data_IF_957390580596
#
_entry.id   IF_957390580596
#
_cell.length_a   1.000
_cell.length_b   1.000
_cell.length_c   1.000
_cell.angle_alpha   90.00
_cell.angle_beta   90.00
_cell.angle_gamma   90.00
#
_symmetry.space_group_name_H-M   'P 1'
#
loop_
_entity.id
_entity.type
_entity.pdbx_description
1 polymer ?
#
# COMPACT_ATOMS: atom_id res chain seq x y z
N UNK A 1 10.90 7.69 -18.83
CA UNK A 1 11.50 6.50 -17.99
C UNK A 1 12.78 5.97 -19.12
N UNK A 2 13.35 5.81 -19.98
CA UNK A 2 14.02 5.44 -20.61
C UNK A 2 15.29 6.07 -20.82
N UNK A 3 15.12 7.11 -20.08
CA UNK A 3 16.46 8.14 -20.12
C UNK A 3 16.57 7.82 -18.54
N UNK A 4 15.98 7.59 -17.91
CA UNK A 4 16.17 7.16 -16.48
C UNK A 4 17.14 6.12 -16.41
N UNK A 5 16.54 5.10 -16.85
CA UNK A 5 17.12 3.40 -16.90
C UNK A 5 18.29 3.68 -17.40
N UNK A 6 18.73 4.30 -18.10
CA UNK A 6 19.59 4.75 -18.93
C UNK A 6 21.62 4.92 -18.02
N UNK A 7 20.92 5.18 -16.52
CA UNK A 7 21.72 5.95 -15.85
C UNK A 7 21.39 5.07 -14.35
N UNK A 8 20.26 4.42 -14.13
CA UNK A 8 19.62 3.80 -12.99
C UNK A 8 19.77 2.50 -13.15
N UNK A 9 20.59 1.45 -12.24
CA UNK A 9 20.46 0.46 -12.71
C UNK A 9 19.81 -0.47 -11.22
N UNK A 10 19.45 0.85 -9.88
CA UNK A 10 18.33 -0.37 -9.48
C UNK A 10 16.93 0.01 -9.63
N UNK A 11 15.96 -1.16 -8.83
CA UNK A 11 14.85 -1.19 -9.55
C UNK A 11 14.11 -0.02 -9.39
N UNK A 12 13.26 0.49 -10.26
CA UNK A 12 12.48 1.26 -10.01
C UNK A 12 11.03 1.24 -9.69
N UNK A 13 10.19 2.00 -9.12
CA UNK A 13 9.17 1.51 -8.32
C UNK A 13 8.49 3.11 -8.81
N UNK A 14 7.35 3.63 -10.00
CA UNK A 14 6.55 4.88 -9.70
C UNK A 14 5.54 4.51 -8.23
N UNK A 15 5.43 6.41 -7.97
CA UNK A 15 4.63 6.46 -6.31
C UNK A 15 3.67 7.16 -7.31
N UNK A 16 2.11 7.32 -6.53
CA UNK A 16 1.42 8.32 -7.11
C UNK A 16 0.22 7.71 -8.44
N UNK A 17 0.52 6.05 -8.40
CA UNK A 17 -0.39 5.87 -8.98
C UNK A 17 -1.35 5.43 -8.61
N UNK A 18 -2.85 6.01 -9.38
CA UNK A 18 -4.38 5.94 -8.96
C UNK A 18 -5.53 5.29 -10.30
N UNK A 19 -4.64 4.74 -10.92
CA UNK A 19 -5.71 4.17 -11.95
C UNK A 19 -5.18 3.04 -12.41
N UNK A 20 -5.94 2.66 -12.92
CA UNK A 20 -5.66 1.10 -14.19
C UNK A 20 -4.67 0.91 -15.03
N UNK A 21 -4.97 2.32 -16.02
CA UNK A 21 -4.22 2.76 -17.06
C UNK A 21 -2.80 3.05 -16.64
N UNK A 22 -2.55 4.01 -16.06
CA UNK A 22 -1.02 4.57 -15.11
C UNK A 22 -0.33 3.20 -15.06
N UNK A 23 -1.11 2.15 -14.24
CA UNK A 23 -0.24 1.12 -13.87
C UNK A 23 -0.02 0.11 -14.76
N UNK A 24 -1.19 -0.08 -15.82
CA UNK A 24 -0.36 -0.76 -17.25
C UNK A 24 0.76 0.01 -17.62
N UNK A 25 0.54 1.18 -17.83
CA UNK A 25 1.90 2.18 -18.54
C UNK A 25 3.05 1.86 -17.80
N UNK A 26 3.18 1.89 -16.51
CA UNK A 26 3.99 1.47 -15.74
C UNK A 26 4.71 0.07 -15.54
N UNK A 27 3.82 -0.67 -16.07
CA UNK A 27 4.34 -2.63 -16.18
C UNK A 27 5.08 -2.81 -17.94
N UNK A 28 4.46 -1.98 -18.31
CA UNK A 28 4.82 -1.88 -19.96
C UNK A 28 5.95 -1.08 -20.29
N UNK A 29 6.65 -0.05 -19.73
CA UNK A 29 7.51 0.77 -19.80
C UNK A 29 8.19 0.03 -18.51
N UNK A 30 8.47 -1.25 -18.17
CA UNK A 30 8.79 -1.81 -17.54
C UNK A 30 9.70 -1.58 -16.05
N UNK A 31 8.82 -0.67 -15.39
CA UNK A 31 8.97 -0.55 -13.93
C UNK A 31 8.94 -1.93 -13.47
N UNK A 32 9.53 -1.48 -11.76
CA UNK A 32 9.54 -2.64 -11.39
C UNK A 32 8.42 -2.80 -9.95
N UNK A 33 7.35 -1.66 -9.44
CA UNK A 33 6.74 -1.74 -9.25
C UNK A 33 6.04 -0.29 -9.58
N UNK A 34 4.79 -0.60 -8.75
CA UNK A 34 3.65 0.12 -9.09
C UNK A 34 3.66 0.67 -7.46
N UNK A 35 3.66 2.02 -6.96
CA UNK A 35 3.30 2.45 -5.43
C UNK A 35 1.57 3.37 -5.39
N UNK A 36 0.78 2.58 -5.40
CA UNK A 36 -0.73 3.69 -5.03
C UNK A 36 -0.55 4.29 -4.09
N UNK A 37 -0.75 5.58 -3.98
CA UNK A 37 -0.95 7.10 -3.63
C UNK A 37 -1.45 7.99 -4.18
N UNK A 38 -2.91 8.81 -3.30
CA UNK A 38 -2.99 9.89 -3.25
C UNK A 38 -2.07 11.25 -2.90
N UNK A 39 -1.27 10.83 -1.96
CA UNK A 39 -0.06 11.78 -1.55
C UNK A 39 -0.61 12.30 0.04
N UNK A 40 -1.38 11.66 0.19
CA UNK A 40 -2.45 11.41 1.86
C UNK A 40 -3.60 12.62 1.62
N UNK A 41 -4.15 12.66 0.02
CA UNK A 41 -5.26 13.69 -0.07
C UNK A 41 -5.03 15.09 -0.68
N UNK A 42 -3.59 15.14 -0.56
CA UNK A 42 -2.97 16.84 -0.55
C UNK A 42 -2.57 17.17 -1.82
N UNK A 43 -2.71 16.53 -3.08
CA UNK A 43 -1.77 17.07 -4.23
C UNK A 43 -3.58 16.94 -5.16
N UNK A 44 -4.37 16.85 -4.70
CA UNK A 44 -5.30 17.14 -6.07
C UNK A 44 -7.01 16.72 -4.52
N UNK A 45 -7.85 17.89 -5.29
CA UNK A 45 -9.05 17.88 -4.17
C UNK A 45 -10.06 16.21 -5.29
N UNK A 46 -10.76 15.63 -4.29
CA UNK A 46 -11.74 14.82 -4.58
C UNK A 46 -11.58 13.86 -5.15
N UNK A 47 -10.00 13.40 -4.95
CA UNK A 47 -9.36 12.10 -5.35
C UNK A 47 -10.27 10.94 -4.28
N UNK A 48 -10.29 9.65 -5.25
CA UNK A 48 -10.47 8.56 -4.48
C UNK A 48 -9.23 8.15 -3.17
N UNK A 49 -9.60 7.60 -2.09
CA UNK A 49 -8.51 6.68 -1.33
C UNK A 49 -8.06 5.38 -2.13
N UNK A 50 -6.61 5.59 -1.64
CA UNK A 50 -5.78 4.29 -2.28
C UNK A 50 -6.51 3.40 -1.63
N UNK A 51 -7.14 2.89 -1.11
CA UNK A 51 -7.34 1.60 -0.59
C UNK A 51 -8.85 1.25 -1.65
N UNK A 52 -10.01 2.03 -2.16
CA UNK A 52 -10.41 1.96 -3.09
C UNK A 52 -10.26 1.67 -4.69
N UNK A 53 -8.62 2.08 -4.95
CA UNK A 53 -8.60 2.12 -6.28
C UNK A 53 -7.56 1.05 -6.75
N UNK A 54 -6.91 0.55 -5.54
CA UNK A 54 -6.34 -0.58 -5.17
C UNK A 54 -6.11 -1.75 -5.94
N UNK A 55 -7.72 -2.69 -5.94
CA UNK A 55 -8.15 -3.68 -6.39
C UNK A 55 -8.27 -3.37 -8.16
N UNK A 56 -8.48 -2.02 -8.74
CA UNK A 56 -8.34 -1.83 -9.74
C UNK A 56 -6.56 -1.81 -10.54
N UNK A 57 -5.99 -1.81 -9.48
CA UNK A 57 -4.48 -1.32 -10.20
C UNK A 57 -4.44 -2.87 -9.60
N UNK A 58 -4.40 -3.26 -8.67
CA UNK A 58 -3.81 -4.68 -8.95
C UNK A 58 -4.18 -5.71 -10.15
N UNK A 59 -5.45 -5.54 -10.68
CA UNK A 59 -5.81 -6.04 -11.29
C UNK A 59 -5.08 -5.79 -13.13
N UNK A 60 -5.16 -4.56 -13.17
CA UNK A 60 -4.18 -4.12 -14.52
C UNK A 60 -2.29 -4.90 -14.50
N UNK A 61 -2.27 -4.80 -13.30
CA UNK A 61 -0.75 -5.33 -12.53
C UNK A 61 -0.78 -6.64 -13.34
N UNK A 62 -1.28 -7.27 -12.56
CA UNK A 62 -1.92 -9.05 -13.16
C UNK A 62 -0.83 -9.72 -12.21
N UNK A 63 0.04 -9.42 -10.98
CA UNK A 63 0.91 -10.20 -10.34
C UNK A 63 2.17 -9.88 -11.39
N UNK A 64 2.65 -8.66 -12.03
CA UNK A 64 4.04 -8.98 -13.07
C UNK A 64 4.58 -8.03 -12.31
N UNK A 65 4.12 -6.97 -11.29
CA UNK A 65 4.99 -6.30 -10.64
C UNK A 65 4.66 -6.13 -8.58
N UNK A 66 5.02 -6.06 -7.75
CA UNK A 66 5.01 -5.76 -7.06
C UNK A 66 4.02 -4.74 -6.86
N UNK A 67 2.80 -4.75 -6.41
CA UNK A 67 1.82 -3.39 -5.79
C UNK A 67 2.09 -3.34 -4.15
N UNK A 68 2.91 -1.66 -4.21
CA UNK A 68 2.29 -1.31 -3.12
C UNK A 68 1.45 0.17 -2.42
N UNK A 69 1.03 0.00 -1.61
CA UNK A 69 0.13 1.22 -1.12
C UNK A 69 0.29 1.93 -0.18
N UNK A 70 -0.31 3.20 -0.03
CA UNK A 70 0.10 4.29 1.32
C UNK A 70 -1.20 5.10 1.31
N UNK A 71 -1.59 5.53 2.32
CA UNK A 71 -2.86 6.59 2.28
C UNK A 71 -3.87 6.03 3.33
N UNK A 72 -3.67 6.74 4.61
CA UNK A 72 -5.21 6.10 5.22
C UNK A 72 -4.47 5.26 6.65
N UNK A 73 -3.69 4.40 6.28
CA UNK A 73 -3.41 3.44 7.31
C UNK A 73 -3.25 3.99 8.64
N UNK A 74 -3.75 3.20 9.91
CA UNK A 74 -3.46 3.68 11.10
C UNK A 74 -4.04 2.95 12.06
N UNK A 75 -4.33 1.55 11.20
CA UNK A 75 -4.68 0.38 12.22
C UNK A 75 -4.28 -0.88 11.89
N UNK A 76 -3.65 -2.00 12.58
CA UNK A 76 -3.69 -3.34 11.87
C UNK A 76 -4.58 -4.06 10.93
N UNK A 77 -5.87 -3.56 11.08
CA UNK A 77 -6.78 -3.85 9.99
C UNK A 77 -6.86 -3.70 9.01
N UNK A 78 -6.15 -2.66 8.86
CA UNK A 78 -6.28 -1.50 7.53
C UNK A 78 -5.07 -2.30 6.14
N UNK A 79 -4.26 -2.46 7.42
CA UNK A 79 -3.06 -3.12 6.42
C UNK A 79 -3.57 -4.67 6.19
N UNK A 80 -4.37 -5.27 6.86
CA UNK A 80 -4.68 -6.79 6.69
C UNK A 80 -5.61 -6.47 5.40
N UNK A 81 -6.66 -5.62 4.98
CA UNK A 81 -7.80 -5.49 4.56
C UNK A 81 -6.63 -5.23 2.81
N UNK A 82 -5.60 -4.10 2.73
CA UNK A 82 -4.64 -4.27 1.96
C UNK A 82 -4.17 -5.18 1.17
N UNK A 83 -3.39 -6.07 2.34
CA UNK A 83 -2.71 -7.43 1.87
C UNK A 83 -4.16 -8.25 1.26
N UNK A 84 -4.99 -8.11 1.87
CA UNK A 84 -6.21 -8.96 1.38
C UNK A 84 -6.69 -8.68 -0.23
N UNK A 85 -6.55 -7.16 -0.35
CA UNK A 85 -6.71 -6.65 -1.75
C UNK A 85 -5.76 -6.61 -2.64
N UNK A 86 -4.64 -7.61 -2.55
CA UNK A 86 -3.57 -7.89 -3.29
C UNK A 86 -2.39 -6.87 -3.05
N UNK A 87 -2.21 -6.01 -2.57
CA UNK A 87 -1.15 -5.30 -1.94
C UNK A 87 -0.20 -6.55 -1.53
N UNK A 88 1.12 -5.86 -2.26
CA UNK A 88 2.56 -6.85 -1.75
C UNK A 88 2.92 -5.70 -0.49
N UNK A 89 2.89 -4.37 -0.04
CA UNK A 89 3.36 -3.94 1.01
C UNK A 89 2.41 -2.36 1.28
N UNK A 90 2.52 -2.27 2.67
CA UNK A 90 1.84 -1.36 3.03
C UNK A 90 2.64 0.12 3.90
N UNK A 91 2.93 1.20 3.12
CA UNK A 91 3.56 2.30 3.98
C UNK A 91 2.78 3.05 5.13
N UNK A 92 3.49 3.94 5.73
CA UNK A 92 2.66 4.79 6.76
C UNK A 92 3.49 5.58 7.03
N UNK A 93 2.55 7.06 7.05
CA UNK A 93 3.22 8.34 7.32
C UNK A 93 2.85 9.26 8.60
N UNK A 94 2.07 9.51 8.23
CA UNK A 94 1.51 10.06 9.51
C UNK A 94 1.60 9.71 10.68
N UNK A 95 1.05 8.41 10.91
CA UNK A 95 1.08 7.96 12.16
C UNK A 95 2.47 7.84 12.86
N UNK A 96 3.73 7.36 12.27
CA UNK A 96 4.97 7.30 12.73
C UNK A 96 5.49 8.80 12.96
N UNK A 97 5.03 10.05 11.92
CA UNK A 97 5.84 11.28 12.79
C UNK A 97 4.73 11.81 13.37
N UNK A 98 3.26 11.30 14.34
CA UNK A 98 3.00 11.65 15.34
C UNK A 98 3.67 10.93 16.72
N UNK A 99 4.05 9.76 16.44
CA UNK A 99 5.35 9.02 17.46
C UNK A 99 6.28 9.66 17.54
N UNK A 100 7.11 10.43 16.24
CA UNK A 100 8.29 10.77 16.47
C UNK A 100 8.41 12.68 16.78
N UNK A 101 6.86 12.96 16.83
CA UNK A 101 6.86 14.31 17.74
C UNK A 101 6.52 14.22 19.54
N UNK A 102 5.98 13.15 19.71
CA UNK A 102 5.56 13.05 20.78
C UNK A 102 6.67 12.50 21.94
N UNK A 103 7.81 11.52 21.46
CA UNK A 103 8.39 10.45 22.14
C UNK A 103 9.75 10.36 21.07
N UNK A 104 10.15 10.98 19.98
CA UNK A 104 11.49 10.58 19.54
C UNK A 104 11.58 9.62 18.68
N UNK A 105 12.53 8.90 18.34
CA UNK A 105 12.59 7.48 17.60
C UNK A 105 11.97 6.76 18.73
N UNK A 106 11.96 6.37 19.72
CA UNK A 106 10.89 5.45 20.61
C UNK A 106 9.49 5.47 20.34
N UNK A 107 9.08 7.03 20.04
CA UNK A 107 7.37 6.90 19.82
C UNK A 107 7.69 6.17 18.22
N UNK A 108 8.09 6.37 17.69
CA UNK A 108 8.52 5.82 15.91
C UNK A 108 8.52 4.17 16.24
N UNK A 109 9.11 4.03 17.25
CA UNK A 109 9.59 2.36 17.41
C UNK A 109 8.02 1.86 17.80
N UNK A 110 7.75 2.59 19.12
CA UNK A 110 6.04 1.96 19.75
C UNK A 110 4.54 2.29 18.31
N UNK A 111 4.58 2.89 17.71
CA UNK A 111 4.08 3.49 16.44
C UNK A 111 3.67 2.07 15.56
N UNK A 112 4.70 1.54 15.23
CA UNK A 112 5.15 0.49 14.60
C UNK A 112 4.54 -0.88 15.32
N UNK A 113 5.22 -1.14 16.86
CA UNK A 113 4.90 -2.53 17.91
C UNK A 113 3.35 -2.04 18.05
N UNK A 114 2.06 -1.21 18.08
CA UNK A 114 1.40 -1.28 17.81
C UNK A 114 0.70 -1.72 16.51
N UNK A 115 1.04 -1.10 15.27
CA UNK A 115 0.24 -1.59 14.33
C UNK A 115 0.64 -3.12 14.13
N UNK A 116 1.56 -3.77 14.87
CA UNK A 116 2.00 -5.19 14.54
C UNK A 116 1.33 -6.16 15.56
N UNK A 117 0.78 -5.09 16.48
CA UNK A 117 0.19 -6.07 17.32
C UNK A 117 -1.14 -6.22 17.65
N UNK A 118 -1.93 -5.00 16.57
CA UNK A 118 -3.18 -5.02 16.02
C UNK A 118 -3.07 -6.07 14.58
N UNK A 119 -2.45 -5.82 13.83
CA UNK A 119 -2.50 -6.76 12.48
C UNK A 119 -2.32 -8.24 12.70
N UNK A 120 -1.33 -8.80 13.77
CA UNK A 120 -1.82 -10.10 14.59
C UNK A 120 -2.70 -10.48 14.93
N UNK A 121 -3.37 -9.30 15.71
CA UNK A 121 -4.80 -9.67 16.48
C UNK A 121 -5.84 -9.51 15.01
N UNK A 122 -5.80 -9.30 13.93
CA UNK A 122 -6.72 -9.05 12.98
C UNK A 122 -6.61 -10.33 12.17
N UNK A 123 -5.14 -10.50 11.81
CA UNK A 123 -4.71 -12.21 11.62
C UNK A 123 -5.46 -13.55 12.28
N UNK A 124 -5.65 -13.31 13.69
CA UNK A 124 -6.12 -14.63 14.26
C UNK A 124 -7.64 -14.80 14.30
N UNK A 125 -8.05 -12.97 14.23
CA UNK A 125 -9.61 -13.00 14.43
C UNK A 125 -10.05 -13.66 13.12
N UNK A 126 -9.57 -13.36 11.46
CA UNK A 126 -9.92 -13.71 10.40
C UNK A 126 -9.35 -15.47 10.26
N UNK A 127 -8.81 -16.00 11.05
CA UNK A 127 -7.56 -17.25 11.15
C UNK A 127 -6.75 -17.28 10.07
N UNK A 128 -6.28 -15.98 9.81
CA UNK A 128 -5.25 -16.61 8.77
C UNK A 128 -3.74 -16.56 9.64
N UNK A 129 -3.43 -17.61 9.33
CA UNK A 129 -2.08 -17.99 9.99
C UNK A 129 -0.48 -17.64 9.20
N UNK A 130 -0.57 -17.13 8.43
CA UNK A 130 0.53 -16.48 7.75
C UNK A 130 0.65 -15.28 6.96
N UNK A 131 1.24 -14.43 6.12
CA UNK A 131 0.86 -13.46 5.41
C UNK A 131 0.38 -14.10 3.95
N UNK A 132 0.89 -15.51 3.70
CA UNK A 132 0.75 -15.84 2.38
C UNK A 132 -0.81 -15.88 2.60
N UNK A 133 -1.57 -16.77 3.52
CA UNK A 133 -2.69 -16.85 3.58
C UNK A 133 -3.96 -15.99 3.59
N UNK A 134 -3.42 -14.57 3.50
CA UNK A 134 -3.85 -13.57 3.14
C UNK A 134 -4.67 -13.29 1.92
N UNK A 135 -5.84 -13.28 1.97
CA UNK A 135 -6.55 -13.47 0.33
C UNK A 135 -7.81 -12.11 0.45
N UNK A 136 -8.96 -11.92 -0.28
CA UNK A 136 -9.92 -11.07 -0.74
C UNK A 136 -11.24 -11.77 0.04
N UNK A 137 -11.35 -13.34 0.44
CA UNK A 137 -12.23 -13.81 0.86
C UNK A 137 -12.52 -12.96 1.95
N UNK A 138 -11.17 -12.60 3.04
CA UNK A 138 -11.16 -11.75 4.08
C UNK A 138 -12.56 -10.37 4.16
N UNK A 139 -12.68 -9.86 2.95
CA UNK A 139 -12.86 -8.51 2.77
C UNK A 139 -14.30 -8.23 1.90
N UNK A 140 -14.96 -7.96 2.11
CA UNK A 140 -16.12 -7.06 1.26
C UNK A 140 -16.00 -6.09 0.64
N UNK A 141 -16.34 -5.70 -0.32
CA UNK A 141 -15.94 -4.56 -1.40
C UNK A 141 -17.31 -4.30 -1.61
N UNK A 142 -17.83 -2.50 -0.76
CA UNK A 142 -18.90 -2.43 -1.84
C UNK A 142 -18.55 -1.05 -2.94
N UNK A 143 -17.78 -1.39 -3.41
CA UNK A 143 -17.37 -0.49 -4.33
C UNK A 143 -18.43 -0.39 -5.77
N UNK A 144 -19.27 0.53 -6.16
CA UNK A 144 -20.27 0.35 -7.14
C UNK A 144 -19.49 0.62 -8.36
#
# INVERSE_FOLDING_TARGET
FDELRAFVRLPILIKGVMTAEDARLAVEHGLNGVYVSNHGGRSVDYEESPLEVLPEVVDAVKGRVPVLVDGGFRRGADILKALALGAAAVAVCRPQRWGLAAYGGAGVQRVFEILQAEFRLAMAATGRTSIASIDGSIVRTYFP
#
